data_IF_390525182503
#
_entry.id   IF_390525182503
#
_cell.length_a   1.000
_cell.length_b   1.000
_cell.length_c   1.000
_cell.angle_alpha   90.00
_cell.angle_beta   90.00
_cell.angle_gamma   90.00
#
_symmetry.space_group_name_H-M   'P 1'
#
loop_
_entity.id
_entity.type
_entity.pdbx_description
1 polymer ?
#
# COMPACT_ATOMS: atom_id res chain seq x y z
N UNK A 1 5.83 -10.71 1.23
CA UNK A 1 6.77 -9.54 1.66
C UNK A 1 6.47 -8.23 1.18
N UNK A 2 6.17 -7.18 1.85
CA UNK A 2 5.84 -5.76 1.46
C UNK A 2 7.33 -5.26 0.83
N UNK A 3 6.82 -5.09 -0.57
CA UNK A 3 7.61 -4.57 -1.06
C UNK A 3 7.47 -3.15 -1.87
N UNK A 4 8.40 -2.24 -1.80
CA UNK A 4 8.23 -0.58 -2.24
C UNK A 4 9.01 -0.74 -3.73
N UNK A 5 8.43 -0.03 -4.23
CA UNK A 5 9.55 0.97 -5.46
C UNK A 5 9.43 2.18 -5.39
N UNK A 6 10.13 3.51 -5.88
CA UNK A 6 9.97 4.84 -6.07
C UNK A 6 9.68 4.79 -7.54
N UNK A 7 7.71 5.57 -7.52
CA UNK A 7 7.66 5.78 -8.96
C UNK A 7 8.29 6.82 -9.81
N UNK A 8 8.53 6.57 -11.19
CA UNK A 8 9.26 7.58 -11.93
C UNK A 8 9.19 9.01 -11.69
N UNK A 9 10.12 9.63 -12.07
CA UNK A 9 10.55 10.73 -11.26
C UNK A 9 10.08 11.67 -10.08
N UNK A 10 9.61 9.98 -9.25
CA UNK A 10 10.02 10.29 -7.89
C UNK A 10 8.57 10.96 -7.19
N UNK A 11 7.60 10.67 -8.27
CA UNK A 11 6.15 11.32 -7.84
C UNK A 11 5.40 11.08 -6.80
N UNK A 12 5.73 9.27 -6.63
CA UNK A 12 5.25 8.64 -5.68
C UNK A 12 5.78 7.37 -5.04
N UNK A 13 4.85 6.30 -4.38
CA UNK A 13 6.06 4.98 -3.91
C UNK A 13 4.47 4.27 -4.12
N UNK A 14 4.94 3.30 -5.07
CA UNK A 14 4.15 1.84 -5.59
C UNK A 14 4.33 0.85 -4.05
N UNK A 15 3.44 0.42 -3.86
CA UNK A 15 3.34 -1.04 -2.80
C UNK A 15 3.16 -2.05 -3.56
N UNK A 16 3.31 -2.99 -2.81
CA UNK A 16 3.51 -4.84 -3.44
C UNK A 16 3.41 -5.59 -2.60
N UNK A 17 2.26 -6.32 -2.67
CA UNK A 17 1.91 -7.71 -1.53
C UNK A 17 1.11 -8.55 -2.03
N UNK A 18 1.10 -9.65 -1.31
CA UNK A 18 0.08 -10.65 -1.76
C UNK A 18 -1.29 -10.23 -1.37
N UNK A 19 -2.36 -11.18 -2.28
CA UNK A 19 -3.73 -11.18 -1.71
C UNK A 19 -4.15 -10.64 -0.66
N UNK A 20 -3.45 -11.92 0.26
CA UNK A 20 -4.12 -12.14 1.38
C UNK A 20 -3.31 -10.86 2.75
N UNK A 21 -2.13 -10.38 2.72
CA UNK A 21 -1.71 -9.64 3.24
C UNK A 21 -2.31 -8.30 2.76
N UNK A 22 -2.67 -7.96 1.61
CA UNK A 22 -3.40 -6.47 1.34
C UNK A 22 -4.78 -6.68 2.04
N UNK A 23 -5.49 -7.64 2.07
CA UNK A 23 -6.81 -7.75 2.66
C UNK A 23 -6.62 -7.31 4.32
N UNK A 24 -5.46 -7.99 4.61
CA UNK A 24 -5.37 -7.62 6.29
C UNK A 24 -5.03 -6.68 6.52
N UNK A 25 -4.48 -5.73 5.41
CA UNK A 25 -3.82 -4.43 5.58
C UNK A 25 -4.96 -3.60 5.61
N UNK A 26 -5.59 -3.76 4.74
CA UNK A 26 -6.99 -3.12 4.86
C UNK A 26 -8.20 -2.97 5.95
N UNK A 27 -8.31 -3.97 6.70
CA UNK A 27 -8.85 -4.38 7.98
C UNK A 27 -7.86 -3.80 9.05
N UNK A 28 -6.48 -3.80 9.44
CA UNK A 28 -5.92 -2.95 10.05
C UNK A 28 -6.05 -1.49 9.78
N UNK A 29 -5.70 -1.16 8.77
CA UNK A 29 -5.97 0.52 8.67
C UNK A 29 -7.19 1.13 8.92
N UNK A 30 -8.47 0.21 8.64
CA UNK A 30 -9.96 0.70 9.71
C UNK A 30 -9.58 0.33 10.60
N UNK A 31 -9.66 -0.45 11.25
CA UNK A 31 -9.02 -0.56 13.07
C UNK A 31 -8.15 0.38 13.88
N UNK A 32 -6.90 0.94 12.81
CA UNK A 32 -6.11 1.86 13.37
C UNK A 32 -7.13 3.41 13.51
N UNK A 33 -7.16 3.59 11.92
CA UNK A 33 -8.15 4.87 12.39
C UNK A 33 -9.50 5.04 13.02
N UNK A 34 -10.14 4.42 13.42
CA UNK A 34 -11.50 3.59 14.34
C UNK A 34 -10.84 3.96 16.14
N UNK A 35 -10.12 3.28 16.21
CA UNK A 35 -9.14 2.93 17.51
C UNK A 35 -8.48 4.29 18.24
N UNK A 36 -7.61 5.07 17.36
CA UNK A 36 -6.29 6.01 17.44
C UNK A 36 -7.55 6.91 17.97
N UNK A 37 -6.79 7.90 18.91
CA UNK A 37 -7.10 8.86 19.50
C UNK A 37 -6.10 10.01 19.04
N UNK A 38 -5.10 9.71 17.83
CA UNK A 38 -4.12 10.99 17.74
C UNK A 38 -5.02 11.44 16.19
N UNK A 39 -5.82 9.92 14.97
CA UNK A 39 -5.91 10.19 14.23
C UNK A 39 -7.41 10.98 14.55
N UNK A 40 -7.06 12.27 14.24
CA UNK A 40 -8.51 13.40 14.22
C UNK A 40 -9.58 12.98 13.31
N UNK A 41 -8.81 12.96 12.07
CA UNK A 41 -9.93 13.20 10.95
C UNK A 41 -9.68 11.75 10.27
N UNK A 42 -10.90 11.17 10.88
CA UNK A 42 -11.21 9.79 10.33
C UNK A 42 -11.42 9.52 8.70
N UNK A 43 -11.76 10.25 7.98
CA UNK A 43 -12.12 10.34 6.94
C UNK A 43 -10.65 10.87 6.05
N UNK A 44 -9.69 10.95 6.53
CA UNK A 44 -8.78 11.36 6.14
C UNK A 44 -7.65 10.41 5.07
N UNK A 45 -6.24 11.00 5.14
CA UNK A 45 -5.35 10.31 4.05
C UNK A 45 -5.11 8.72 4.86
N UNK A 46 -5.05 8.57 6.15
CA UNK A 46 -5.11 7.33 6.21
C UNK A 46 -6.23 6.29 5.65
N UNK A 47 -7.82 6.79 6.00
CA UNK A 47 -8.64 5.65 5.37
C UNK A 47 -8.52 5.89 4.09
N UNK A 48 -8.26 6.98 3.45
CA UNK A 48 -7.86 7.17 1.61
C UNK A 48 -7.05 6.07 1.49
N UNK A 49 -5.59 5.57 2.26
CA UNK A 49 -5.11 4.58 2.50
C UNK A 49 -5.29 2.94 1.69
N UNK A 50 -6.45 2.91 3.14
CA UNK A 50 -7.42 1.46 2.87
C UNK A 50 -8.21 1.42 1.56
N UNK A 51 -8.49 2.53 1.12
CA UNK A 51 -9.42 2.39 -0.03
C UNK A 51 -8.24 2.19 -1.61
N UNK A 52 -6.88 2.70 -0.75
CA UNK A 52 -6.02 2.02 -2.38
C UNK A 52 -5.62 0.80 -2.03
N UNK A 53 -5.66 0.58 -0.89
CA UNK A 53 -5.75 -1.15 -0.58
C UNK A 53 -6.24 -1.86 -1.05
N UNK A 54 -7.69 -1.71 -0.81
CA UNK A 54 -9.16 -2.28 -1.51
C UNK A 54 -8.89 -2.30 -2.70
N UNK A 55 -8.60 -1.10 -3.54
CA UNK A 55 -8.37 -1.37 -4.93
C UNK A 55 -7.27 -2.35 -5.70
N UNK A 56 -6.03 -2.30 -4.79
CA UNK A 56 -5.26 -3.10 -4.72
C UNK A 56 -5.81 -4.70 -5.01
N UNK A 57 -6.17 -5.05 -4.02
CA UNK A 57 -6.57 -6.60 -3.90
C UNK A 57 -8.10 -6.89 -4.42
N UNK A 58 -8.55 -6.08 -5.03
CA UNK A 58 -9.84 -5.91 -5.77
C UNK A 58 -9.61 -6.06 -7.32
N UNK A 59 -8.32 -6.21 -7.60
CA UNK A 59 -7.89 -6.16 -8.89
C UNK A 59 -8.15 -4.84 -10.41
N UNK A 60 -8.29 -3.94 -8.99
CA UNK A 60 -8.31 -2.59 -9.71
C UNK A 60 -6.75 -2.06 -10.31
N UNK A 61 -6.09 -2.97 -9.40
CA UNK A 61 -4.12 -2.19 -9.88
C UNK A 61 -3.94 -3.64 -10.35
N UNK A 62 -2.43 -2.68 -10.65
CA UNK A 62 -1.67 -3.98 -11.29
C UNK A 62 -0.84 -5.18 -10.93
N UNK A 63 -1.74 -6.44 -11.29
CA UNK A 63 -0.63 -8.18 -11.13
C UNK A 63 0.39 -7.88 -11.55
N UNK A 64 1.45 -8.15 -11.04
CA UNK A 64 2.42 -8.79 -11.49
C UNK A 64 3.54 -9.81 -10.66
N UNK A 65 3.96 -11.11 -11.52
CA UNK A 65 5.17 -11.74 -10.91
C UNK A 65 6.28 -11.03 -10.61
N UNK A 66 6.53 -10.73 -9.00
CA UNK A 66 8.05 -10.33 -8.72
C UNK A 66 8.64 -11.42 -8.91
N UNK A 67 9.25 -12.02 -9.58
CA UNK A 67 10.50 -13.04 -9.33
C UNK A 67 12.01 -11.97 -9.56
N UNK A 68 12.56 -12.17 -7.93
CA UNK A 68 13.66 -11.63 -7.62
C UNK A 68 14.37 -10.75 -8.67
N UNK A 69 13.74 -9.74 -8.12
CA UNK A 69 14.16 -8.03 -9.31
C UNK A 69 15.57 -8.04 -8.89
N UNK A 70 16.73 -8.28 -9.36
CA UNK A 70 18.23 -8.19 -9.23
C UNK A 70 18.59 -6.23 -9.22
N UNK A 71 18.49 -5.51 -8.03
CA UNK A 71 19.49 -4.80 -8.01
C UNK A 71 19.24 -3.58 -8.91
N UNK A 72 18.07 -2.99 -8.71
CA UNK A 72 17.86 -1.37 -9.34
C UNK A 72 18.12 -0.09 -7.94
N UNK A 73 19.64 -0.37 -7.38
CA UNK A 73 19.94 0.81 -6.48
C UNK A 73 19.72 1.75 -7.30
N UNK A 74 18.62 2.66 -7.34
CA UNK A 74 18.97 4.31 -7.70
C UNK A 74 20.02 4.65 -7.06
N UNK A 75 20.59 5.29 -7.49
CA UNK A 75 21.95 5.95 -6.97
C UNK A 75 21.08 7.55 -7.51
N UNK A 76 21.14 7.95 -6.23
CA UNK A 76 21.05 9.40 -5.52
C UNK A 76 22.18 10.48 -6.66
#
# INVERSE_FOLDING_TARGET
MLEYRLTPNHAGVALWWDFAALERLHGFIHYVVQESVYIEDKEGFVLGLAYDVRKAYSGQRSVDQRGDTKDDRCRI
#
